data_IF_780460570732
#
_entry.id   IF_780460570732
#
_cell.length_a   1.000
_cell.length_b   1.000
_cell.length_c   1.000
_cell.angle_alpha   90.00
_cell.angle_beta   90.00
_cell.angle_gamma   90.00
#
_symmetry.space_group_name_H-M   'P 1'
#
loop_
_entity.id
_entity.type
_entity.pdbx_description
1 polymer ?
#
# COMPACT_ATOMS: atom_id res chain seq x y z
N UNK A 1 4.30 4.10 6.41
CA UNK A 1 4.59 2.90 5.99
C UNK A 1 5.98 2.25 6.72
N UNK A 2 6.23 1.02 6.89
CA UNK A 2 7.28 0.46 7.39
C UNK A 2 8.39 0.36 6.72
N UNK A 3 9.80 0.45 6.88
CA UNK A 3 11.15 0.80 6.25
C UNK A 3 10.45 -0.37 5.78
N UNK A 4 11.61 -0.40 4.27
CA UNK A 4 11.75 -1.34 3.26
C UNK A 4 10.43 -1.96 2.68
N UNK A 5 9.25 -1.03 2.86
CA UNK A 5 8.05 -1.46 2.03
C UNK A 5 7.74 -0.37 1.55
N UNK A 6 6.74 -0.58 0.08
CA UNK A 6 6.58 0.55 -0.68
C UNK A 6 5.31 0.19 -1.42
N UNK A 7 4.68 1.34 -1.35
CA UNK A 7 2.92 1.12 -2.57
C UNK A 7 3.62 1.29 -3.58
N UNK A 8 3.43 0.39 -4.73
CA UNK A 8 3.95 0.25 -5.76
C UNK A 8 2.86 0.79 -7.27
N UNK A 9 1.61 0.53 -6.50
CA UNK A 9 0.75 0.94 -7.29
C UNK A 9 -0.90 0.88 -7.04
N UNK A 10 -1.46 1.52 -7.33
CA UNK A 10 -3.04 1.90 -6.84
C UNK A 10 -4.10 1.69 -7.71
N UNK A 11 -5.56 0.64 -7.19
CA UNK A 11 -6.09 0.26 -7.84
C UNK A 11 -7.51 1.35 -7.59
N UNK A 12 -7.79 2.06 -8.55
CA UNK A 12 -8.97 3.04 -7.97
C UNK A 12 -10.11 2.82 -9.11
N UNK A 13 -11.30 2.95 -9.20
CA UNK A 13 -12.52 2.97 -9.67
C UNK A 13 -11.67 2.16 -11.42
N UNK A 14 -11.26 0.54 -11.01
CA UNK A 14 -11.33 0.37 -12.72
C UNK A 14 -9.80 0.57 -13.04
N UNK A 15 -8.85 2.03 -12.66
CA UNK A 15 -7.76 2.47 -12.86
C UNK A 15 -6.76 1.96 -12.29
N UNK A 16 -5.35 2.11 -13.30
CA UNK A 16 -4.21 1.94 -12.34
C UNK A 16 -3.37 3.11 -12.12
N UNK A 17 -3.02 3.34 -10.83
CA UNK A 17 -2.61 5.05 -10.93
C UNK A 17 -0.99 4.53 -10.00
N UNK A 18 0.29 5.00 -10.54
CA UNK A 18 1.58 4.40 -9.71
C UNK A 18 1.36 6.24 -9.34
N UNK A 19 2.22 5.62 -7.75
CA UNK A 19 1.75 6.59 -6.75
C UNK A 19 3.15 7.20 -6.98
N UNK A 20 3.24 8.69 -6.59
CA UNK A 20 4.33 9.70 -6.48
C UNK A 20 4.23 9.70 -4.74
N UNK A 21 5.19 10.42 -3.81
CA UNK A 21 4.89 11.18 -2.49
C UNK A 21 4.24 12.44 -2.23
N UNK A 22 3.76 12.88 -3.56
CA UNK A 22 2.37 13.50 -2.53
C UNK A 22 0.53 12.96 -3.33
N UNK A 23 0.63 11.73 -3.38
CA UNK A 23 -0.43 10.85 -3.79
C UNK A 23 -0.95 10.49 -2.53
N UNK A 24 -2.48 11.44 -2.91
CA UNK A 24 -3.51 11.08 -1.55
C UNK A 24 -4.11 9.76 -1.97
N UNK A 25 -4.02 8.53 -1.36
CA UNK A 25 -4.87 7.89 -0.82
C UNK A 25 -6.34 8.00 -0.33
N UNK A 26 -7.30 7.64 -1.08
CA UNK A 26 -8.86 7.33 -1.21
C UNK A 26 -9.21 6.33 -0.61
N UNK A 27 -10.63 6.38 0.49
CA UNK A 27 -11.55 5.10 0.77
C UNK A 27 -11.89 4.61 -0.35
N UNK A 28 -11.83 3.34 -0.49
CA UNK A 28 -12.00 2.03 -1.96
C UNK A 28 -10.70 1.54 -2.71
N UNK A 29 -9.67 2.51 -2.20
CA UNK A 29 -8.16 2.45 -2.98
C UNK A 29 -7.94 0.57 -2.76
N UNK A 30 -7.47 0.14 -3.70
CA UNK A 30 -6.88 -1.02 -3.55
C UNK A 30 -5.45 -0.71 -3.82
N UNK A 31 -4.62 -0.85 -2.42
CA UNK A 31 -2.81 -1.07 -2.83
C UNK A 31 -2.04 -2.31 -3.21
N UNK A 32 -1.16 -1.90 -3.80
CA UNK A 32 -0.37 -3.12 -4.09
C UNK A 32 0.85 -2.67 -3.47
N UNK A 33 1.56 -3.25 -2.21
CA UNK A 33 2.87 -3.08 -1.40
C UNK A 33 3.42 -4.20 -1.77
N UNK A 34 4.74 -3.73 -1.88
CA UNK A 34 5.75 -4.66 -2.07
C UNK A 34 6.75 -4.26 -0.89
N UNK A 35 7.67 -5.10 -0.64
CA UNK A 35 9.24 -4.68 0.63
C UNK A 35 8.91 -6.55 1.23
N UNK A 36 10.03 -6.13 2.11
CA UNK A 36 10.75 -7.10 2.53
C UNK A 36 9.62 -7.53 3.54
N UNK A 37 10.02 -8.81 4.04
CA UNK A 37 8.78 -9.95 5.01
C UNK A 37 8.78 -9.02 6.24
N UNK A 38 9.75 -8.36 6.62
CA UNK A 38 9.40 -7.67 8.21
C UNK A 38 8.57 -6.76 8.08
N UNK A 39 8.32 -5.61 6.88
CA UNK A 39 8.18 -4.89 6.88
C UNK A 39 6.30 -5.23 6.14
N UNK A 40 6.27 -6.50 5.23
CA UNK A 40 4.60 -6.73 5.03
C UNK A 40 4.09 -7.37 6.31
N UNK A 41 4.81 -8.06 7.29
CA UNK A 41 4.24 -8.46 8.51
C UNK A 41 3.65 -7.32 8.89
N UNK A 42 4.47 -6.49 9.62
CA UNK A 42 4.17 -5.12 10.62
C UNK A 42 2.89 -4.34 9.71
N UNK A 43 3.26 -4.41 8.10
CA UNK A 43 1.50 -3.53 7.90
C UNK A 43 0.72 -4.30 8.10
N UNK A 44 0.57 -5.97 7.86
CA UNK A 44 -0.52 -6.93 8.33
C UNK A 44 -1.17 -6.74 9.47
N UNK A 45 0.06 -7.03 10.40
CA UNK A 45 -0.34 -6.41 12.18
C UNK A 45 -1.02 -4.96 12.26
N UNK A 46 -0.36 -3.87 11.67
CA UNK A 46 -0.66 -2.43 11.97
C UNK A 46 -2.05 -1.96 11.12
N UNK A 47 -2.57 -2.53 9.94
CA UNK A 47 -3.65 -2.24 8.86
C UNK A 47 -4.86 -3.54 8.50
N UNK A 48 -4.01 -4.38 8.84
CA UNK A 48 -4.96 -6.24 8.13
C UNK A 48 -5.41 -6.41 9.63
N UNK A 49 -6.84 -6.60 10.37
CA UNK A 49 -7.75 -6.79 11.08
C UNK A 49 -7.72 -8.34 10.35
N UNK A 50 -7.48 -9.54 11.07
CA UNK A 50 -7.60 -11.15 10.70
C UNK A 50 -8.61 -11.28 11.54
#
# INVERSE_FOLDING_TARGET
MPEGSLISMIHRAGNVIIPRGSTLLHQGDRLMIIGYPEGIRRLKKEYLIE
#
